data_IF_280881349078
#
_entry.id   IF_280881349078
#
_cell.length_a   1.000
_cell.length_b   1.000
_cell.length_c   1.000
_cell.angle_alpha   90.00
_cell.angle_beta   90.00
_cell.angle_gamma   90.00
#
_symmetry.space_group_name_H-M   'P 1'
#
loop_
_entity.id
_entity.type
_entity.pdbx_description
1 polymer ?
#
# COMPACT_ATOMS: atom_id res chain seq x y z
N UNK A 1 20.12 53.69 14.22
CA UNK A 1 19.58 52.69 13.49
C UNK A 1 18.67 53.50 11.96
N UNK A 2 19.60 53.12 10.99
CA UNK A 2 19.06 53.83 9.57
C UNK A 2 17.71 52.87 9.47
N UNK A 3 17.51 54.22 8.42
CA UNK A 3 15.88 53.78 7.87
C UNK A 3 16.14 52.53 6.50
N UNK A 4 17.79 51.94 6.37
CA UNK A 4 17.54 50.48 5.35
C UNK A 4 18.06 49.82 6.38
N UNK A 5 17.94 49.75 7.58
CA UNK A 5 18.29 48.58 8.36
C UNK A 5 16.96 47.86 8.71
N UNK A 6 15.76 48.72 8.94
CA UNK A 6 14.48 48.39 9.20
C UNK A 6 13.86 47.59 8.03
N UNK A 7 14.33 48.67 6.83
CA UNK A 7 13.50 48.25 5.49
C UNK A 7 14.24 46.67 5.10
N UNK A 8 15.78 46.02 5.40
CA UNK A 8 15.97 45.26 5.33
C UNK A 8 15.33 44.09 6.33
N UNK A 9 15.38 44.17 7.66
CA UNK A 9 14.31 43.54 8.43
C UNK A 9 13.22 43.20 8.28
N UNK A 10 12.19 43.81 7.47
CA UNK A 10 10.92 43.84 7.48
C UNK A 10 11.05 42.98 6.50
N UNK A 11 12.03 42.88 4.79
CA UNK A 11 11.88 42.43 3.68
C UNK A 11 12.17 40.85 3.97
N UNK A 12 13.36 40.61 5.23
CA UNK A 12 13.69 39.15 5.43
C UNK A 12 12.42 38.62 6.86
N UNK A 13 11.62 39.48 6.95
CA UNK A 13 10.15 38.67 7.66
C UNK A 13 9.01 38.54 7.04
N UNK A 14 9.25 39.07 5.74
CA UNK A 14 8.16 38.52 5.12
C UNK A 14 8.21 37.58 4.29
N UNK A 15 9.38 37.69 3.80
CA UNK A 15 9.88 36.78 3.07
C UNK A 15 9.69 35.31 3.72
N UNK A 16 10.42 35.28 4.65
CA UNK A 16 10.26 34.40 6.18
C UNK A 16 8.61 33.60 6.02
N UNK A 17 7.66 34.63 5.95
CA UNK A 17 6.46 34.35 6.40
C UNK A 17 5.84 33.73 5.14
N UNK A 18 6.23 34.27 3.93
CA UNK A 18 5.40 33.88 2.85
C UNK A 18 6.27 32.03 2.72
N UNK A 19 7.48 31.66 2.86
CA UNK A 19 8.59 30.76 2.87
C UNK A 19 7.25 29.62 3.78
N UNK A 20 6.63 29.83 5.32
CA UNK A 20 6.35 29.22 6.06
C UNK A 20 4.71 28.88 6.00
N UNK A 21 3.79 29.65 4.97
CA UNK A 21 2.81 29.77 4.32
C UNK A 21 2.96 29.04 3.71
N UNK A 22 3.38 29.02 2.55
CA UNK A 22 3.73 28.05 1.14
C UNK A 22 4.19 26.61 2.08
N UNK A 23 4.91 26.38 3.15
CA UNK A 23 4.83 25.32 3.46
C UNK A 23 3.98 24.27 4.00
N UNK A 24 3.09 25.02 4.85
CA UNK A 24 2.11 24.61 5.33
C UNK A 24 0.98 24.58 4.67
N UNK A 25 0.95 25.61 3.44
CA UNK A 25 -0.01 25.12 2.77
C UNK A 25 0.00 23.69 2.06
N UNK A 26 1.53 23.29 1.22
CA UNK A 26 2.45 22.16 0.63
C UNK A 26 1.81 21.30 1.74
N UNK A 27 2.45 21.32 2.81
CA UNK A 27 1.79 20.33 3.83
C UNK A 27 0.26 20.14 4.13
N UNK A 28 -0.63 20.74 4.01
CA UNK A 28 -1.99 21.00 4.18
C UNK A 28 -2.60 19.61 2.92
N UNK A 29 -1.80 20.36 1.51
CA UNK A 29 -2.49 20.11 0.25
C UNK A 29 -1.79 17.85 0.02
N UNK A 30 -0.56 18.11 0.28
CA UNK A 30 0.15 16.45 0.64
C UNK A 30 -1.03 15.77 1.78
N UNK A 31 -1.46 16.29 2.41
CA UNK A 31 -2.25 15.97 3.71
C UNK A 31 -3.99 15.42 3.36
N UNK A 32 -4.13 16.10 2.19
CA UNK A 32 -5.48 16.07 1.46
C UNK A 32 -5.63 15.39 -0.02
N UNK A 33 -4.42 14.99 -0.60
CA UNK A 33 -4.03 14.53 -1.81
C UNK A 33 -4.12 12.81 -1.73
N UNK A 34 -3.71 12.36 -0.27
CA UNK A 34 -4.40 11.06 0.16
C UNK A 34 -4.41 11.08 1.30
N UNK A 35 -5.95 10.72 1.22
CA UNK A 35 -6.90 10.49 2.94
C UNK A 35 -6.72 9.19 3.02
N UNK A 36 -6.66 9.30 4.43
CA UNK A 36 -6.29 7.83 4.67
C UNK A 36 -7.31 7.06 4.74
N UNK A 37 -6.93 5.84 4.06
CA UNK A 37 -7.81 4.77 3.48
C UNK A 37 -8.86 4.26 4.82
N UNK A 38 -8.72 4.19 5.30
CA UNK A 38 -9.57 3.53 6.98
C UNK A 38 -10.78 3.90 6.65
N UNK A 39 -12.17 2.68 6.76
CA UNK A 39 -12.87 2.78 6.54
C UNK A 39 -13.41 3.39 4.94
N UNK A 40 -13.03 3.60 4.34
CA UNK A 40 -12.92 3.91 3.02
C UNK A 40 -13.55 2.52 2.14
N UNK A 41 -14.43 2.38 0.62
CA UNK A 41 -14.16 1.36 -0.44
C UNK A 41 -12.74 1.65 -0.64
N UNK A 42 -12.17 0.32 -0.68
CA UNK A 42 -10.77 -0.33 -1.61
C UNK A 42 -10.28 0.45 -3.05
N UNK A 43 -9.64 0.90 -3.26
CA UNK A 43 -9.24 1.62 -4.62
C UNK A 43 -9.45 0.85 -5.23
N UNK A 44 -9.36 0.91 -7.26
CA UNK A 44 -9.70 -0.23 -8.15
C UNK A 44 -8.24 -0.44 -7.93
N UNK A 45 -8.26 -2.31 -8.15
CA UNK A 45 -6.74 -2.61 -8.45
C UNK A 45 -7.31 -3.87 -8.87
N UNK A 46 -6.51 -4.69 -9.84
CA UNK A 46 -6.75 -5.61 -10.54
C UNK A 46 -4.87 -5.94 -11.00
N UNK A 47 -4.82 -7.02 -10.93
CA UNK A 47 -3.27 -7.95 -11.31
C UNK A 47 -3.47 -8.82 -12.05
N UNK A 48 -2.48 -9.12 -13.12
CA UNK A 48 -2.14 -10.56 -13.92
C UNK A 48 -1.41 -11.40 -13.29
N UNK A 49 -2.09 -12.47 -13.14
CA UNK A 49 -1.57 -13.86 -12.51
C UNK A 49 -0.36 -14.30 -13.43
N UNK A 50 0.46 -15.48 -13.12
CA UNK A 50 1.43 -15.90 -13.71
C UNK A 50 0.64 -16.89 -15.09
N UNK A 51 -0.28 -17.32 -14.78
CA UNK A 51 -1.69 -18.21 -15.76
C UNK A 51 -1.69 -17.17 -16.90
N UNK A 52 -1.74 -15.83 -16.62
CA UNK A 52 -2.19 -14.77 -17.57
C UNK A 52 -3.38 -14.39 -17.23
N UNK A 53 -4.49 -14.85 -16.44
CA UNK A 53 -5.51 -14.45 -15.31
C UNK A 53 -5.91 -13.33 -15.26
N UNK A 54 -6.83 -12.01 -15.24
CA UNK A 54 -6.93 -11.03 -14.35
C UNK A 54 -7.50 -11.23 -13.13
N UNK A 55 -7.30 -10.59 -12.30
CA UNK A 55 -7.67 -10.62 -11.38
C UNK A 55 -8.26 -9.18 -10.80
N UNK A 56 -9.59 -8.65 -10.34
CA UNK A 56 -9.81 -7.18 -9.62
C UNK A 56 -9.93 -8.13 -8.35
N UNK A 57 -9.40 -7.04 -7.73
CA UNK A 57 -9.79 -6.71 -5.84
C UNK A 57 -11.20 -6.92 -5.58
N UNK A 58 -12.04 -5.92 -6.91
CA UNK A 58 -13.77 -5.83 -6.81
C UNK A 58 -14.48 -7.02 -6.78
N UNK A 59 -13.79 -8.31 -7.67
CA UNK A 59 -14.50 -9.47 -7.65
C UNK A 59 -14.66 -10.30 -6.66
N UNK A 60 -13.56 -9.96 -5.68
CA UNK A 60 -13.80 -10.37 -4.16
C UNK A 60 -14.86 -9.87 -3.30
N UNK A 61 -15.51 -9.01 -3.49
CA UNK A 61 -16.39 -8.77 -2.73
C UNK A 61 -17.42 -9.87 -2.31
N UNK A 62 -17.93 -10.08 -0.97
CA UNK A 62 -18.53 -11.03 -0.11
C UNK A 62 -17.64 -11.89 0.57
N UNK A 63 -16.26 -11.56 0.34
CA UNK A 63 -14.86 -12.27 1.59
C UNK A 63 -14.07 -11.37 1.94
N UNK A 64 -13.10 -11.16 2.75
CA UNK A 64 -12.21 -10.35 3.20
C UNK A 64 -11.34 -10.82 2.18
N UNK A 65 -10.42 -9.43 2.34
CA UNK A 65 -9.11 -9.66 1.21
C UNK A 65 -8.23 -8.79 2.07
N UNK A 66 -6.70 -9.85 2.12
CA UNK A 66 -5.87 -9.18 1.96
C UNK A 66 -5.00 -8.99 1.22
N UNK A 67 -4.44 -7.45 0.68
CA UNK A 67 -3.90 -6.88 -0.73
C UNK A 67 -2.50 -6.50 -0.07
N UNK A 68 -1.36 -7.46 -0.82
CA UNK A 68 -0.36 -7.68 -0.15
C UNK A 68 0.81 -6.58 -1.38
N UNK A 69 1.29 -5.37 -1.00
CA UNK A 69 1.72 -4.68 -2.06
C UNK A 69 3.69 -5.50 -2.34
N UNK A 70 4.01 -5.61 -3.24
CA UNK A 70 5.44 -6.73 -2.74
C UNK A 70 6.25 -6.06 -4.40
N UNK A 71 7.13 -6.78 -4.02
CA UNK A 71 8.49 -6.97 -5.64
C UNK A 71 9.11 -8.25 -5.26
N UNK A 72 9.64 -8.86 -6.48
CA UNK A 72 11.00 -9.67 -6.05
C UNK A 72 12.16 -9.06 -5.68
N UNK A 73 12.36 -8.01 -5.80
CA UNK A 73 13.78 -7.39 -5.32
C UNK A 73 13.98 -6.95 -3.65
N UNK A 74 12.43 -6.95 -3.27
CA UNK A 74 12.01 -6.16 -1.87
C UNK A 74 12.63 -7.57 -0.75
N UNK A 75 13.59 -7.60 -0.49
CA UNK A 75 14.20 -8.24 0.81
C UNK A 75 13.40 -8.77 1.79
N UNK A 76 12.83 -7.82 2.64
CA UNK A 76 11.65 -8.04 3.29
C UNK A 76 10.35 -8.37 3.16
N UNK A 77 10.15 -8.31 1.69
CA UNK A 77 8.96 -8.87 1.32
C UNK A 77 9.02 -9.98 0.88
N UNK A 78 10.27 -10.97 0.62
CA UNK A 78 10.79 -12.24 0.61
C UNK A 78 10.28 -12.87 2.02
N UNK A 79 11.32 -11.95 2.98
CA UNK A 79 10.65 -12.94 4.15
C UNK A 79 9.98 -12.79 4.69
N UNK A 80 8.88 -12.06 4.66
CA UNK A 80 6.91 -12.85 5.04
C UNK A 80 6.82 -13.41 4.34
N UNK A 81 6.92 -13.31 3.09
CA UNK A 81 6.21 -14.39 1.81
C UNK A 81 5.55 -15.41 2.59
N UNK A 82 6.81 -16.39 3.34
CA UNK A 82 6.40 -17.40 4.33
C UNK A 82 5.42 -17.35 4.69
N UNK A 83 4.83 -16.37 5.87
CA UNK A 83 3.84 -16.04 6.61
C UNK A 83 2.36 -15.46 6.18
N UNK A 84 2.72 -14.67 5.11
CA UNK A 84 1.48 -14.67 4.01
C UNK A 84 1.29 -16.16 3.64
N UNK A 85 2.28 -16.72 3.10
CA UNK A 85 1.86 -18.31 2.72
C UNK A 85 0.60 -19.29 3.06
N UNK A 86 1.42 -19.49 4.54
CA UNK A 86 0.81 -20.22 5.71
C UNK A 86 -0.55 -19.68 5.64
N UNK A 87 -1.02 -18.34 6.32
CA UNK A 87 -1.97 -17.86 6.27
C UNK A 87 -3.05 -18.17 5.23
N UNK A 88 -2.63 -18.04 3.96
CA UNK A 88 -3.38 -17.68 2.94
C UNK A 88 -3.87 -19.39 2.62
N UNK A 89 -3.18 -20.26 2.98
CA UNK A 89 -3.18 -21.96 3.35
C UNK A 89 -4.25 -22.45 4.45
N UNK A 90 -3.99 -21.49 5.66
CA UNK A 90 -4.99 -21.54 6.92
C UNK A 90 -6.13 -21.30 6.98
N UNK A 91 -6.28 -19.99 6.44
CA UNK A 91 -7.80 -19.01 6.00
C UNK A 91 -8.38 -19.43 4.72
N UNK A 92 -9.31 -20.35 4.32
CA UNK A 92 -9.48 -20.19 2.80
C UNK A 92 -11.00 -19.20 3.01
N UNK A 93 -11.20 -18.92 3.90
CA UNK A 93 -12.15 -17.62 4.45
C UNK A 93 -12.17 -16.53 3.81
N UNK A 94 -10.50 -15.95 3.75
CA UNK A 94 -10.31 -14.80 3.39
C UNK A 94 -9.33 -14.96 2.14
N UNK A 95 -9.64 -14.08 1.17
CA UNK A 95 -8.86 -13.96 0.03
C UNK A 95 -7.64 -13.27 0.08
N UNK A 96 -6.36 -13.52 -0.31
CA UNK A 96 -5.18 -13.14 -0.24
C UNK A 96 -4.68 -12.57 -2.34
N UNK A 97 -4.23 -11.66 -1.81
CA UNK A 97 -3.84 -11.35 -3.15
C UNK A 97 -2.62 -10.22 -3.00
N UNK A 98 -1.88 -10.96 -3.96
CA UNK A 98 -0.23 -9.95 -4.11
C UNK A 98 -0.27 -9.23 -5.37
N UNK A 99 0.23 -7.85 -5.27
CA UNK A 99 0.07 -7.72 -5.91
C UNK A 99 1.66 -6.80 -6.06
N UNK A 100 2.17 -7.24 -7.39
CA UNK A 100 3.69 -6.64 -7.62
C UNK A 100 3.42 -5.42 -7.79
N UNK A 101 4.57 -4.63 -7.62
CA UNK A 101 4.64 -3.37 -7.77
C UNK A 101 6.39 -3.30 -8.49
N UNK A 102 6.24 -2.17 -9.34
CA UNK A 102 7.46 -2.01 -9.83
C UNK A 102 8.23 -3.01 -10.38
N UNK A 103 8.46 -3.96 -10.99
CA UNK A 103 8.77 -5.24 -11.08
C UNK A 103 8.84 -5.31 -12.61
N UNK A 104 10.12 -5.97 -13.38
CA UNK A 104 9.77 -6.42 -14.32
C UNK A 104 9.25 -7.70 -14.68
N UNK A 105 8.60 -7.71 -16.11
CA UNK A 105 7.91 -9.51 -16.22
C UNK A 105 8.55 -10.45 -15.98
N UNK A 106 9.88 -10.44 -16.44
CA UNK A 106 10.79 -11.26 -15.92
C UNK A 106 11.35 -11.90 -15.18
N UNK A 107 11.52 -10.69 -14.21
CA UNK A 107 11.78 -10.51 -12.25
C UNK A 107 10.70 -11.61 -11.82
N UNK A 108 9.69 -10.46 -11.84
CA UNK A 108 8.09 -11.31 -11.55
C UNK A 108 8.38 -12.90 -12.17
N UNK A 109 8.12 -13.17 -13.32
CA UNK A 109 7.85 -14.86 -13.50
C UNK A 109 9.00 -15.76 -12.90
N UNK A 110 10.80 -15.32 -12.85
CA UNK A 110 11.46 -16.06 -12.57
C UNK A 110 11.60 -16.45 -10.96
N UNK A 111 11.22 -15.84 -10.19
CA UNK A 111 10.75 -15.25 -8.88
C UNK A 111 9.32 -16.34 -8.72
N UNK A 112 8.63 -16.33 -9.55
CA UNK A 112 7.57 -17.29 -8.92
C UNK A 112 7.76 -18.34 -9.63
N UNK A 113 8.34 -18.67 -10.53
CA UNK A 113 8.87 -20.46 -10.98
C UNK A 113 9.70 -21.05 -9.66
N UNK A 114 10.52 -20.09 -8.82
CA UNK A 114 11.55 -20.39 -7.43
C UNK A 114 10.61 -20.37 -6.45
N UNK A 115 9.95 -19.40 -5.81
CA UNK A 115 9.01 -18.97 -5.20
C UNK A 115 7.94 -19.10 -5.25
N UNK A 116 6.96 -20.05 -5.78
CA UNK A 116 5.61 -20.11 -5.66
C UNK A 116 4.48 -19.47 -4.92
N UNK A 117 3.74 -18.81 -5.18
CA UNK A 117 2.52 -17.86 -3.82
C UNK A 117 1.22 -19.30 -3.99
N UNK A 118 0.93 -19.34 -2.85
CA UNK A 118 -0.46 -20.37 -3.11
C UNK A 118 -1.62 -19.53 -2.76
N UNK A 119 -1.45 -18.51 -3.57
CA UNK A 119 -2.69 -17.43 -3.89
C UNK A 119 -2.13 -16.48 -4.96
N UNK A 120 -3.03 -16.09 -5.50
CA UNK A 120 -2.93 -15.00 -6.26
C UNK A 120 -2.25 -13.63 -6.74
N UNK A 121 -1.17 -13.92 -7.25
CA UNK A 121 0.03 -13.06 -7.14
C UNK A 121 0.65 -12.49 -8.62
N UNK A 122 0.77 -11.01 -8.89
CA UNK A 122 1.36 -10.66 -10.03
C UNK A 122 1.30 -9.25 -10.45
N UNK A 123 2.07 -9.03 -11.34
CA UNK A 123 1.88 -7.24 -11.63
C UNK A 123 0.83 -6.50 -11.75
N UNK A 124 0.44 -5.50 -11.27
CA UNK A 124 -0.48 -4.64 -11.56
C UNK A 124 -0.79 -4.41 -12.90
N UNK A 125 -1.64 -4.32 -13.64
CA UNK A 125 -2.72 -4.08 -14.53
C UNK A 125 -3.99 -2.91 -14.77
N UNK A 126 -4.58 -2.68 -13.33
CA UNK A 126 -5.11 -1.69 -13.67
C UNK A 126 -5.28 -1.16 -12.36
N UNK A 127 -5.50 0.23 -12.35
CA UNK A 127 -5.13 0.91 -10.62
C UNK A 127 -3.71 0.85 -10.35
N UNK A 128 -3.52 1.25 -9.35
CA UNK A 128 -2.27 2.03 -9.07
C UNK A 128 -2.24 1.79 -7.27
N UNK A 129 -1.08 1.56 -6.97
CA UNK A 129 -0.19 0.85 -5.53
C UNK A 129 0.00 2.61 -4.62
N UNK A 130 -0.45 3.84 -5.54
CA UNK A 130 -0.06 5.19 -5.48
C UNK A 130 -1.52 5.38 -4.81
N UNK A 131 -2.55 4.89 -5.32
CA UNK A 131 -4.15 5.02 -4.73
C UNK A 131 -4.17 4.43 -3.33
N UNK A 132 -3.65 3.28 -3.23
CA UNK A 132 -3.63 3.01 -1.84
C UNK A 132 -2.92 3.88 -0.86
N UNK A 133 -1.72 4.69 -1.11
CA UNK A 133 -1.09 5.75 -0.40
C UNK A 133 0.16 4.74 -0.03
N UNK A 134 0.62 3.74 -0.94
CA UNK A 134 1.53 2.44 -0.74
C UNK A 134 3.01 3.88 -1.28
N UNK A 135 3.70 3.94 0.33
CA UNK A 135 4.83 4.96 0.38
C UNK A 135 6.48 3.94 0.21
N UNK A 136 6.33 3.02 0.20
CA UNK A 136 7.23 1.82 0.14
C UNK A 136 6.84 0.79 0.47
N UNK A 137 7.60 -0.73 0.53
CA UNK A 137 7.65 -2.07 0.28
C UNK A 137 8.05 -2.80 1.53
N UNK A 138 7.62 -3.97 2.04
CA UNK A 138 6.05 -4.57 1.57
C UNK A 138 5.17 -3.49 2.32
N UNK A 139 3.56 -3.34 2.02
CA UNK A 139 2.97 -2.60 2.10
C UNK A 139 1.63 -3.83 2.09
N UNK A 140 1.07 -3.72 2.84
CA UNK A 140 -0.34 -4.40 3.27
C UNK A 140 -1.17 -3.86 4.22
N UNK A 141 -2.76 -4.27 2.49
CA UNK A 141 -3.88 -3.79 3.28
C UNK A 141 -5.37 -4.86 3.35
N UNK A 142 -5.88 -4.56 4.53
CA UNK A 142 -7.02 -5.21 5.26
C UNK A 142 -8.21 -4.92 5.06
N UNK A 143 -8.84 -5.37 4.17
CA UNK A 143 -10.32 -5.33 3.88
C UNK A 143 -11.18 -6.46 4.10
N UNK A 144 -12.37 -6.02 4.48
CA UNK A 144 -13.67 -6.45 4.51
C UNK A 144 -14.67 -6.69 3.77
N UNK A 145 -15.73 -7.90 4.05
CA UNK A 145 -16.07 -8.31 3.00
C UNK A 145 -17.31 -7.74 1.92
N UNK A 146 -17.26 -6.07 3.20
CA UNK A 146 -18.42 -4.87 2.15
C UNK A 146 -17.22 -4.24 1.55
N UNK A 147 -16.20 -4.69 1.08
CA UNK A 147 -14.91 -3.69 0.18
C UNK A 147 -14.53 -2.67 0.72
N UNK A 148 -14.40 -2.23 2.46
CA UNK A 148 -14.06 -1.52 3.04
C UNK A 148 -12.28 -1.57 4.05
N UNK A 149 -11.78 -0.64 3.27
CA UNK A 149 -10.30 -0.82 4.13
C UNK A 149 -10.40 -0.40 5.44
N UNK A 150 -9.88 -1.72 6.49
CA UNK A 150 -10.27 -1.80 8.05
C UNK A 150 -8.85 -1.10 8.71
N UNK A 151 -7.77 -1.87 7.91
CA UNK A 151 -6.98 -1.54 8.32
C UNK A 151 -5.50 -1.77 7.14
N UNK A 152 -4.23 -1.28 7.54
CA UNK A 152 -3.15 -1.29 6.79
C UNK A 152 -2.07 -1.32 7.32
N UNK A 153 -0.64 -1.93 7.07
CA UNK A 153 0.53 -1.97 7.41
C UNK A 153 1.82 -1.54 6.56
N UNK A 154 2.31 -1.41 7.30
CA UNK A 154 3.92 -0.79 6.14
C UNK A 154 4.87 -1.28 6.96
N UNK A 155 5.86 -2.18 6.50
CA UNK A 155 6.67 -3.50 6.88
C UNK A 155 6.40 -4.68 6.75
N UNK A 156 7.63 -5.55 6.91
CA UNK A 156 7.64 -7.28 7.16
C UNK A 156 6.65 -7.45 7.75
N UNK A 157 5.38 -8.35 7.95
CA UNK A 157 4.45 -9.35 8.69
C UNK A 157 5.07 -10.51 9.64
N UNK A 158 4.72 -9.99 10.34
CA UNK A 158 4.81 -11.52 11.41
C UNK A 158 3.85 -11.98 11.69
N UNK A 159 3.84 -13.15 12.37
CA UNK A 159 2.44 -13.90 12.48
C UNK A 159 1.60 -13.50 13.08
N UNK A 160 1.78 -13.21 14.62
CA UNK A 160 0.90 -12.40 15.34
C UNK A 160 0.51 -11.05 15.24
N UNK A 161 0.99 -10.91 14.28
CA UNK A 161 0.80 -8.96 13.82
C UNK A 161 -0.23 -9.16 12.52
N UNK A 162 0.20 -10.48 11.78
CA UNK A 162 -1.15 -10.81 10.84
C UNK A 162 -1.86 -11.25 11.10
N UNK A 163 -2.29 -12.07 12.32
CA UNK A 163 -3.47 -12.87 12.84
C UNK A 163 -4.29 -11.49 13.50
N UNK A 164 -3.71 -10.68 13.92
CA UNK A 164 -4.45 -9.52 14.84
C UNK A 164 -5.22 -8.53 13.54
N UNK A 165 -4.58 -8.70 12.60
CA UNK A 165 -5.02 -7.92 11.21
C UNK A 165 -6.42 -8.84 10.29
N UNK A 166 -6.04 -10.13 10.64
CA UNK A 166 -7.03 -11.14 9.91
C UNK A 166 -8.38 -11.38 11.01
N UNK A 167 -7.95 -10.88 12.45
CA UNK A 167 -9.48 -10.73 13.45
C UNK A 167 -9.84 -9.76 13.27
N UNK A 168 -9.46 -8.47 12.74
CA UNK A 168 -10.63 -7.11 12.18
C UNK A 168 -10.88 -6.97 11.17
N UNK A 169 -10.39 -7.95 10.61
CA UNK A 169 -11.71 -8.34 8.66
C UNK A 169 -12.43 -9.49 8.72
N UNK A 170 -12.07 -10.53 10.08
CA UNK A 170 -13.55 -12.11 9.42
C UNK A 170 -14.63 -11.25 10.69
N UNK A 171 -14.73 -10.21 10.84
CA UNK A 171 -15.73 -10.44 11.97
C UNK A 171 -17.41 -9.42 11.17
#
# INVERSE_FOLDING_TARGET
>A
MTRRSAAVGAGVFILGSLLMLSLAWGLRHAALSNPPLLGQPAPHLAIQTASGDQLSVRELRGKPVVVNFWASWCGPCVEEGGVLANAATSRPDVAFVGADNQDTSSGFLTFEQSHPHPYPTGPIVSGSYQSYGVAGLPATFFINAQGLVVASFSGPLDTPTLNHYLGLIAS
#
